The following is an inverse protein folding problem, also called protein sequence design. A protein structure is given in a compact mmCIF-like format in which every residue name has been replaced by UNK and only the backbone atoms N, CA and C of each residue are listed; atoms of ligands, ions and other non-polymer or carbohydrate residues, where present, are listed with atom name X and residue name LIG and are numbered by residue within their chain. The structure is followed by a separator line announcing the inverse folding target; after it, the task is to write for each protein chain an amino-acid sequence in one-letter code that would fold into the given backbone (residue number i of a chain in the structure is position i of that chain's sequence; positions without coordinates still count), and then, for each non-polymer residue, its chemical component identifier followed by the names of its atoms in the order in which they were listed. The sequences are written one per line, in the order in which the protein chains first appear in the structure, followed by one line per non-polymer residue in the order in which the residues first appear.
data_IF_342563163673
#
_entry.id   IF_342563163673
#
_cell.length_a   1.000
_cell.length_b   1.000
_cell.length_c   1.000
_cell.angle_alpha   90.00
_cell.angle_beta   90.00
_cell.angle_gamma   90.00
#
_symmetry.space_group_name_H-M   'P 1'
#
loop_
_entity.id
_entity.type
_entity.pdbx_description
1 polymer ?
#
# COMPACT_ATOMS: atom_id res chain seq x y z
N UNK A 1 52.06 -44.05 -7.75
CA UNK A 1 52.18 -43.29 -8.73
C UNK A 1 50.77 -44.22 -10.44
N UNK A 2 50.96 -42.92 -10.81
CA UNK A 2 49.85 -43.85 -12.02
C UNK A 2 48.45 -44.12 -11.41
N UNK A 3 47.26 -43.90 -12.16
CA UNK A 3 46.79 -42.90 -13.00
C UNK A 3 45.17 -43.32 -13.42
N UNK A 4 44.56 -41.68 -13.66
CA UNK A 4 43.12 -41.97 -14.38
C UNK A 4 41.94 -41.31 -13.84
N UNK A 5 42.20 -39.72 -14.44
CA UNK A 5 40.45 -39.20 -14.59
C UNK A 5 39.85 -40.12 -15.90
N UNK A 6 38.72 -40.34 -15.80
CA UNK A 6 37.86 -39.36 -16.66
C UNK A 6 36.97 -38.67 -16.62
N UNK A 7 36.30 -37.84 -17.37
CA UNK A 7 35.46 -36.93 -17.57
C UNK A 7 33.94 -37.70 -17.69
N UNK A 8 32.74 -37.51 -16.98
CA UNK A 8 31.28 -37.13 -17.99
C UNK A 8 30.23 -35.97 -17.28
N UNK A 9 29.46 -35.57 -18.11
CA UNK A 9 28.74 -34.36 -17.38
C UNK A 9 27.52 -35.00 -17.18
N UNK A 10 26.23 -34.06 -16.17
CA UNK A 10 25.14 -34.53 -16.18
C UNK A 10 24.00 -34.35 -14.78
N UNK A 11 23.06 -33.92 -14.72
CA UNK A 11 22.12 -33.39 -14.00
C UNK A 11 22.42 -32.22 -13.33
N UNK A 12 21.00 -31.25 -13.87
CA UNK A 12 20.01 -31.12 -14.55
C UNK A 12 19.10 -32.14 -13.60
N UNK A 13 18.45 -31.41 -12.12
CA UNK A 13 17.40 -31.65 -12.14
C UNK A 13 17.38 -30.84 -10.66
N UNK A 14 16.10 -29.92 -10.75
CA UNK A 14 15.23 -29.52 -9.65
C UNK A 14 15.90 -29.25 -8.11
N UNK A 15 15.89 -27.83 -7.91
CA UNK A 15 15.07 -27.84 -6.78
C UNK A 15 14.22 -26.03 -7.38
N UNK A 16 13.15 -26.26 -8.16
CA UNK A 16 12.02 -25.09 -8.04
C UNK A 16 11.78 -25.08 -6.21
N UNK A 17 12.11 -24.20 -6.06
CA UNK A 17 12.15 -23.81 -4.28
C UNK A 17 10.11 -23.29 -4.78
N UNK A 18 9.62 -24.12 -4.00
CA UNK A 18 8.23 -23.40 -3.77
C UNK A 18 7.92 -22.16 -3.07
N UNK A 19 7.44 -21.04 -3.52
CA UNK A 19 7.35 -19.91 -2.58
C UNK A 19 7.29 -20.54 -1.09
N UNK A 20 7.78 -20.42 0.05
CA UNK A 20 7.22 -20.93 1.39
C UNK A 20 5.93 -19.78 1.50
N UNK A 21 4.64 -20.83 1.89
CA UNK A 21 3.40 -19.64 2.31
C UNK A 21 3.97 -19.63 3.33
N UNK A 22 3.76 -17.92 3.86
CA UNK A 22 4.39 -17.23 4.29
C UNK A 22 3.40 -17.63 5.70
N UNK A 23 4.37 -17.85 7.04
CA UNK A 23 3.06 -17.96 8.30
C UNK A 23 1.88 -16.84 8.33
N UNK A 24 1.07 -17.21 7.90
CA UNK A 24 -0.13 -16.85 8.57
C UNK A 24 -0.18 -16.75 10.22
N UNK A 25 -0.68 -16.03 10.74
CA UNK A 25 -1.05 -15.80 12.31
C UNK A 25 -0.02 -15.60 13.46
N UNK A 26 -0.49 -13.71 13.15
CA UNK A 26 0.32 -13.15 14.62
C UNK A 26 -0.46 -11.85 14.24
N UNK A 27 -1.94 -11.82 14.25
CA UNK A 27 -2.66 -10.65 14.06
C UNK A 27 -2.01 -8.93 14.52
N UNK A 28 -1.43 -9.04 13.36
CA UNK A 28 -1.13 -7.15 13.18
C UNK A 28 -1.90 -6.40 13.49
N UNK A 29 -2.15 -5.66 14.07
CA UNK A 29 -3.52 -4.57 14.41
C UNK A 29 -4.08 -4.13 13.07
N UNK A 30 -2.62 -3.98 12.05
CA UNK A 30 -3.81 -3.44 10.80
C UNK A 30 -4.33 -4.69 10.17
N UNK A 31 -4.25 -6.03 10.73
CA UNK A 31 -5.09 -6.96 9.69
C UNK A 31 -6.66 -6.89 10.18
N UNK A 32 -6.59 -7.15 11.14
CA UNK A 32 -7.74 -6.77 12.21
C UNK A 32 -8.65 -5.62 11.58
N UNK A 33 -8.34 -4.11 11.35
CA UNK A 33 -8.61 -3.39 10.83
C UNK A 33 -9.14 -3.33 9.02
N UNK A 34 -8.91 -4.51 8.72
CA UNK A 34 -8.96 -4.76 7.29
C UNK A 34 -10.21 -5.48 6.87
N UNK A 35 -10.05 -6.97 7.87
CA UNK A 35 -11.05 -7.32 8.20
C UNK A 35 -12.82 -6.35 8.68
N UNK A 36 -12.31 -5.83 9.47
CA UNK A 36 -13.50 -4.49 9.73
C UNK A 36 -14.06 -4.16 8.26
N UNK A 37 -12.82 -3.88 7.57
CA UNK A 37 -13.09 -3.07 6.74
C UNK A 37 -14.01 -3.93 5.07
N UNK A 38 -13.66 -5.44 5.14
CA UNK A 38 -14.61 -6.23 4.62
C UNK A 38 -15.67 -6.29 5.19
N UNK A 39 -16.12 -6.25 6.10
CA UNK A 39 -17.54 -6.09 6.86
C UNK A 39 -18.52 -5.20 6.44
N UNK A 40 -20.01 -5.32 6.00
CA UNK A 40 -20.76 -5.03 5.27
C UNK A 40 -21.28 -3.49 5.89
N UNK A 41 -20.64 -3.19 6.63
CA UNK A 41 -21.16 -1.93 8.08
C UNK A 41 -20.48 -0.48 7.72
N UNK A 42 -21.31 0.12 6.77
CA UNK A 42 -20.22 1.77 6.72
C UNK A 42 -20.06 2.36 7.66
N UNK A 43 -20.52 2.19 8.52
CA UNK A 43 -19.74 3.28 9.89
C UNK A 43 -18.45 2.43 10.33
N UNK A 44 -18.35 0.63 10.38
CA UNK A 44 -17.33 0.18 10.98
C UNK A 44 -16.34 0.71 10.02
N UNK A 45 -16.73 0.20 8.50
CA UNK A 45 -15.81 0.75 7.46
C UNK A 45 -14.96 1.88 7.64
N UNK A 46 -15.88 3.39 8.02
CA UNK A 46 -15.53 4.48 8.34
C UNK A 46 -14.46 4.85 9.04
N UNK A 47 -14.97 4.06 10.09
CA UNK A 47 -13.86 3.75 11.73
C UNK A 47 -12.80 3.24 11.89
N UNK A 48 -12.82 2.12 10.91
CA UNK A 48 -11.80 0.97 10.77
C UNK A 48 -10.71 2.17 9.37
N UNK A 49 -10.84 2.51 8.17
CA UNK A 49 -10.64 3.73 7.93
C UNK A 49 -10.02 4.54 8.63
N UNK A 50 -10.06 5.29 9.47
CA UNK A 50 -9.71 6.17 10.09
C UNK A 50 -8.56 5.66 11.27
N UNK A 51 -8.66 4.36 11.91
CA UNK A 51 -7.79 3.94 12.12
C UNK A 51 -6.61 3.88 11.54
N UNK A 52 -6.73 2.99 10.34
CA UNK A 52 -5.42 2.26 9.12
C UNK A 52 -5.40 3.83 8.82
N UNK A 53 -5.56 4.68 8.92
CA UNK A 53 -5.00 6.33 8.20
C UNK A 53 -4.12 6.58 9.04
N UNK A 54 -3.90 6.30 10.25
CA UNK A 54 -2.88 6.58 11.50
C UNK A 54 -1.87 5.37 11.48
N UNK A 55 -2.42 4.51 11.44
CA UNK A 55 -0.99 3.31 11.36
C UNK A 55 -0.42 2.52 10.00
N UNK A 56 -1.11 3.37 8.91
CA UNK A 56 -0.44 2.93 7.93
C UNK A 56 1.32 3.02 7.66
N UNK A 57 1.51 4.22 8.06
CA UNK A 57 2.78 4.07 7.90
C UNK A 57 4.09 3.22 8.69
N UNK A 58 2.98 2.33 9.48
CA UNK A 58 3.70 1.35 10.48
C UNK A 58 3.32 0.27 9.94
N UNK A 59 2.37 0.40 9.19
CA UNK A 59 1.80 -1.38 8.55
C UNK A 59 1.63 -0.84 6.89
N UNK A 60 2.64 -0.29 6.75
CA UNK A 60 2.00 0.15 5.35
C UNK A 60 2.52 -1.14 3.97
N UNK A 61 3.30 -2.02 4.49
CA UNK A 61 3.58 -3.46 3.99
C UNK A 61 2.23 -4.40 3.69
N UNK A 62 1.73 -4.45 4.72
CA UNK A 62 0.40 -5.44 5.15
C UNK A 62 -0.94 -4.65 4.24
N UNK A 63 -1.14 -3.16 4.48
CA UNK A 63 -1.81 -2.56 3.67
C UNK A 63 -1.95 -2.41 2.57
N UNK A 64 -0.01 -2.40 1.85
CA UNK A 64 -0.55 -3.33 0.31
C UNK A 64 -0.84 -4.35 0.08
N UNK A 65 -0.77 -5.13 0.33
CA UNK A 65 -1.15 -6.53 0.09
C UNK A 65 -2.83 -6.50 0.02
N UNK A 66 -3.38 -5.46 1.21
CA UNK A 66 -4.89 -5.30 0.97
C UNK A 66 -5.18 -3.93 0.06
N UNK A 67 -4.53 -3.07 -0.41
CA UNK A 67 -4.89 -1.59 -1.35
C UNK A 67 -5.55 -2.29 -2.18
N UNK A 68 -5.37 -2.80 -3.05
CA UNK A 68 -6.82 -3.16 -3.86
C UNK A 68 -8.44 -3.19 -3.64
N UNK A 69 -8.14 -3.84 -2.08
CA UNK A 69 -9.86 -4.02 -1.75
C UNK A 69 -10.10 -2.36 -1.27
N UNK A 70 -8.86 -1.50 -0.95
CA UNK A 70 -9.10 -0.30 -0.67
C UNK A 70 -9.82 0.76 -1.25
N UNK A 71 -8.95 0.35 -2.51
CA UNK A 71 -9.07 0.95 -3.99
C UNK A 71 -10.80 0.83 -4.30
N UNK A 72 -11.41 -0.54 -4.46
CA UNK A 72 -12.28 -0.81 -4.98
C UNK A 72 -13.46 -0.15 -4.10
N UNK A 73 -13.20 -0.13 -2.61
CA UNK A 73 -14.08 0.85 -2.00
C UNK A 73 -13.81 1.95 -1.90
N UNK A 74 -12.85 2.26 -2.22
CA UNK A 74 -12.58 4.27 -2.69
C UNK A 74 -13.40 4.56 -4.16
N UNK A 75 -13.32 3.52 -5.02
CA UNK A 75 -14.23 3.48 -6.30
C UNK A 75 -16.17 3.55 -5.95
N UNK A 76 -16.32 2.67 -4.76
CA UNK A 76 -17.60 2.75 -4.44
C UNK A 76 -18.09 4.03 -4.26
N UNK A 77 -19.43 4.70 -5.08
CA UNK A 77 -19.84 5.73 -4.81
C UNK A 77 -21.02 5.85 -4.14
N UNK A 78 -20.87 4.23 -3.52
CA UNK A 78 -22.13 4.60 -2.03
C UNK A 78 -21.92 4.86 -0.64
N UNK A 79 -20.05 4.95 -0.93
CA UNK A 79 -19.49 4.88 0.12
C UNK A 79 -18.68 6.44 0.61
N UNK A 80 -19.26 7.25 2.08
CA UNK A 80 -19.51 8.49 2.13
C UNK A 80 -18.20 8.86 2.79
N UNK A 81 -17.16 7.39 3.15
CA UNK A 81 -15.66 7.76 3.20
C UNK A 81 -14.83 7.43 2.02
N UNK A 82 -15.50 7.25 0.66
CA UNK A 82 -14.27 6.78 -0.21
C UNK A 82 -13.14 7.67 -0.43
N UNK A 83 -13.29 8.78 -0.05
CA UNK A 83 -12.50 10.43 -0.09
C UNK A 83 -11.01 9.53 1.07
N UNK A 84 -11.32 8.99 2.31
CA UNK A 84 -10.29 8.69 3.27
C UNK A 84 -9.68 7.37 2.85
N UNK A 85 -11.06 6.54 2.35
CA UNK A 85 -10.01 5.00 1.45
C UNK A 85 -8.93 5.71 0.50
N UNK A 86 -9.15 6.94 -1.02
CA UNK A 86 -8.67 7.16 -1.35
C UNK A 86 -6.71 7.41 -0.42
N UNK A 87 -7.42 8.14 0.50
CA UNK A 87 -5.60 8.99 0.70
C UNK A 87 -5.32 8.11 1.62
N UNK A 88 -5.31 7.15 2.32
CA UNK A 88 -4.76 5.68 2.91
C UNK A 88 -3.78 5.19 1.27
N UNK A 89 -4.55 4.60 0.57
CA UNK A 89 -4.26 3.78 -0.09
C UNK A 89 -2.92 5.03 -1.36
N UNK A 90 -3.08 6.46 -1.38
CA UNK A 90 -2.23 6.86 -1.50
C UNK A 90 -0.71 7.12 -0.79
N UNK A 91 -0.94 7.07 0.30
CA UNK A 91 0.52 6.84 1.09
C UNK A 91 1.05 6.03 1.19
N UNK A 92 0.15 4.44 1.27
CA UNK A 92 0.53 3.22 0.98
C UNK A 92 1.69 3.42 -0.43
N UNK A 93 1.15 3.40 -1.58
CA UNK A 93 1.62 3.45 -2.98
C UNK A 93 2.79 4.93 -2.82
N UNK A 94 2.65 5.73 -2.15
CA UNK A 94 4.19 6.25 -1.82
C UNK A 94 5.29 5.66 -0.99
N UNK A 95 5.13 4.83 -0.40
CA UNK A 95 6.12 4.33 0.34
C UNK A 95 5.98 3.14 -0.75
N UNK A 96 5.55 2.45 -1.69
CA UNK A 96 5.60 1.36 -2.55
C UNK A 96 7.17 2.17 -3.76
N UNK A 97 7.19 3.39 -3.32
CA UNK A 97 7.52 4.37 -4.78
C UNK A 97 6.61 4.66 -6.04
N UNK A 98 5.64 3.84 -6.01
CA UNK A 98 4.45 4.01 -7.23
C UNK A 98 3.81 5.41 -6.92
N UNK A 99 4.33 6.18 -7.29
CA UNK A 99 3.63 7.92 -7.45
C UNK A 99 2.91 8.02 -8.25
N UNK A 100 2.79 7.14 -9.16
CA UNK A 100 1.74 7.70 -9.91
C UNK A 100 0.07 7.42 -9.66
N UNK A 101 -0.03 6.09 -9.35
CA UNK A 101 -0.86 5.34 -8.40
C UNK A 101 -0.87 6.36 -7.40
N UNK A 102 -0.29 6.18 -6.73
CA UNK A 102 -0.65 7.38 -5.18
C UNK A 102 -0.74 9.02 -6.09
N UNK A 103 -0.82 9.36 -6.70
CA UNK A 103 -1.40 10.59 -7.11
C UNK A 103 -2.14 10.40 -7.78
N UNK A 104 -3.04 9.59 -8.41
CA UNK A 104 -4.18 9.27 -9.11
C UNK A 104 -5.39 9.49 -7.80
N UNK A 105 -5.08 8.57 -6.57
CA UNK A 105 -5.90 8.44 -5.60
C UNK A 105 -5.57 9.49 -4.60
N UNK A 106 -4.41 10.27 -4.88
CA UNK A 106 -4.40 11.50 -3.93
C UNK A 106 -5.40 12.59 -4.50
N UNK A 107 -5.52 12.53 -5.95
CA UNK A 107 -6.58 13.99 -6.86
C UNK A 107 -7.67 13.35 -6.63
N UNK A 108 -7.97 11.68 -6.19
CA UNK A 108 -9.87 11.36 -6.31
C UNK A 108 -9.64 11.53 -4.74
N UNK A 109 -8.94 11.65 -3.51
CA UNK A 109 -9.21 12.09 -2.38
C UNK A 109 -9.91 13.21 -2.05
N UNK A 110 -9.62 14.13 -3.21
CA UNK A 110 -10.00 15.58 -3.28
C UNK A 110 -10.20 16.76 -1.73
N UNK A 111 -11.31 16.14 -0.88
CA UNK A 111 -11.29 16.81 0.26
C UNK A 111 -10.49 16.70 1.79
N UNK A 112 -9.28 15.27 1.21
CA UNK A 112 -8.60 15.14 2.61
C UNK A 112 -7.19 14.85 1.51
N UNK A 113 -7.32 15.57 0.52
CA UNK A 113 -6.03 15.77 -0.06
C UNK A 113 -6.07 17.45 -0.59
N UNK A 114 -5.74 17.90 0.36
CA UNK A 114 -6.06 19.14 0.14
C UNK A 114 -4.86 20.04 -0.36
N UNK A 115 -4.22 19.90 -1.83
CA UNK A 115 -3.06 20.54 -2.09
C UNK A 115 -3.00 21.68 -1.33
N UNK A 116 -4.15 22.48 -1.31
CA UNK A 116 -4.06 24.40 -1.41
C UNK A 116 -4.05 24.86 0.45
N UNK A 117 -4.21 23.58 1.09
CA UNK A 117 -4.01 23.86 2.77
C UNK A 117 -2.38 23.93 2.98
N UNK A 118 -2.29 25.42 2.94
CA UNK A 118 -0.49 25.80 3.14
C UNK A 118 0.19 25.16 4.17
N UNK A 119 1.01 25.06 3.66
CA UNK A 119 2.11 24.41 4.82
C UNK A 119 2.30 24.88 6.12
N UNK A 120 1.38 25.65 6.60
CA UNK A 120 1.68 26.09 8.26
C UNK A 120 0.49 25.85 8.84
N UNK A 121 -0.56 24.47 8.35
CA UNK A 121 -0.82 23.53 9.43
C UNK A 121 -1.04 22.00 9.70
N UNK A 122 0.19 21.92 8.37
CA UNK A 122 0.39 20.32 8.44
C UNK A 122 1.65 19.60 8.86
N UNK A 123 1.85 18.12 9.15
CA UNK A 123 3.11 17.90 9.89
C UNK A 123 4.06 17.77 8.47
N UNK A 124 5.04 18.02 9.15
CA UNK A 124 5.98 18.24 7.88
C UNK A 124 6.20 16.81 6.78
N UNK A 125 5.79 15.45 7.42
CA UNK A 125 5.96 14.58 6.98
C UNK A 125 4.43 14.61 6.47
N UNK A 126 3.34 14.99 5.91
CA UNK A 126 2.60 15.83 4.98
C UNK A 126 2.53 16.56 3.72
N UNK A 127 3.73 17.37 4.56
CA UNK A 127 3.85 18.64 3.68
C UNK A 127 5.26 17.92 2.53
N UNK A 128 5.86 16.93 3.03
CA UNK A 128 7.15 16.35 2.22
C UNK A 128 6.35 15.53 1.50
N UNK A 129 5.31 14.61 1.51
CA UNK A 129 4.51 13.58 0.96
C UNK A 129 4.05 14.56 -0.40
N UNK A 130 3.38 15.37 -0.04
CA UNK A 130 2.50 16.50 -1.00
C UNK A 130 3.61 16.87 -1.63
N UNK A 131 4.71 17.95 -1.18
CA UNK A 131 5.67 18.05 -2.04
C UNK A 131 6.03 17.33 -3.43
N UNK A 132 6.92 15.96 -2.89
CA UNK A 132 7.53 15.18 -3.66
C UNK A 132 6.65 14.23 -4.89
N UNK A 133 5.20 14.11 -4.50
CA UNK A 133 4.21 14.15 -5.39
C UNK A 133 3.89 14.83 -6.65
N UNK A 134 3.97 16.17 -6.16
CA UNK A 134 3.46 16.94 -6.99
C UNK A 134 4.98 17.12 -7.95
N UNK A 135 5.95 17.07 -6.90
CA UNK A 135 7.04 17.67 -7.90
C UNK A 135 7.52 16.49 -9.00
N UNK A 136 7.13 15.31 -8.80
CA UNK A 136 7.68 13.98 -9.36
C UNK A 136 6.50 14.11 -10.69
N UNK A 137 5.46 14.87 -10.53
CA UNK A 137 4.21 14.90 -11.37
C UNK A 137 4.80 16.27 -12.78
N UNK A 138 5.58 17.25 -11.97
CA UNK A 138 5.90 18.21 -12.79
C UNK A 138 7.12 17.77 -13.54
N UNK A 139 7.66 16.17 -13.13
CA UNK A 139 8.94 15.85 -13.74
C UNK A 139 8.87 15.07 -15.28
N UNK A 140 7.56 14.24 -15.13
CA UNK A 140 6.50 13.70 -15.74
C UNK A 140 6.07 14.33 -17.02
N UNK A 141 6.32 15.86 -16.94
CA UNK A 141 5.16 16.62 -17.67
C UNK A 141 6.03 17.77 -18.57
#
# INVERSE_FOLDING_TARGET
RNSGLPRQPGSMATSLLPPAPLPVDGGSSAQGLLALLEEENPALKGHALQQLYHVVDQYWAEVANEVPLIEELSEDPTFEHRHLAAAVASRCFFHLEEYNDALRLALGAGRYFDVAASSSSRTAAENQFVDTLVAKCIDEY
#
